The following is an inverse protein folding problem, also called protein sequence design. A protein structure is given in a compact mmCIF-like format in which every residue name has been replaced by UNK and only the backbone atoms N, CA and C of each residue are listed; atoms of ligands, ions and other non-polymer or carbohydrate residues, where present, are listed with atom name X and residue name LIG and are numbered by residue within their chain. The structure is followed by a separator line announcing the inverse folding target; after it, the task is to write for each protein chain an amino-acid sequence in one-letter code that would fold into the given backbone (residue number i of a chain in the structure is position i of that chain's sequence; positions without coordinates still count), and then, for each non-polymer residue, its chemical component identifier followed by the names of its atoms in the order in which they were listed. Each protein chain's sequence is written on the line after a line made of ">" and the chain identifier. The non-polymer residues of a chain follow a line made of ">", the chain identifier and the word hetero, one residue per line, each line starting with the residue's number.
data_IF_164406240562
#
_entry.id   IF_164406240562
#
_cell.length_a   1.000
_cell.length_b   1.000
_cell.length_c   1.000
_cell.angle_alpha   90.00
_cell.angle_beta   90.00
_cell.angle_gamma   90.00
#
_symmetry.space_group_name_H-M   'P 1'
#
loop_
_entity.id
_entity.type
_entity.pdbx_description
1 polymer ?
#
# COMPACT_ATOMS: atom_id res chain seq x y z
N UNK A 1 -37.36 -6.86 -74.00
CA UNK A 1 -36.42 -7.10 -73.41
C UNK A 1 -35.70 -6.74 -72.05
N UNK A 2 -35.64 -5.41 -71.95
CA UNK A 2 -35.18 -4.08 -70.86
C UNK A 2 -35.79 -4.39 -69.68
N UNK A 3 -37.20 -4.40 -69.61
CA UNK A 3 -38.03 -4.27 -68.07
C UNK A 3 -37.76 -5.14 -67.61
N UNK A 4 -37.70 -6.58 -67.58
CA UNK A 4 -37.57 -7.64 -66.64
C UNK A 4 -35.92 -7.69 -66.35
N UNK A 5 -34.95 -6.91 -66.99
CA UNK A 5 -33.83 -6.54 -66.34
C UNK A 5 -33.77 -5.40 -65.45
N UNK A 6 -34.49 -4.37 -65.64
CA UNK A 6 -34.91 -3.83 -64.29
C UNK A 6 -35.21 -4.32 -63.37
N UNK A 7 -36.60 -5.23 -63.45
CA UNK A 7 -36.89 -5.58 -62.41
C UNK A 7 -35.96 -6.73 -61.40
N UNK A 8 -35.46 -7.37 -62.01
CA UNK A 8 -34.10 -8.29 -60.87
C UNK A 8 -32.96 -7.14 -60.52
N UNK A 9 -32.48 -6.29 -60.96
CA UNK A 9 -31.65 -5.60 -60.56
C UNK A 9 -32.48 -4.75 -58.97
N UNK A 10 -33.68 -4.33 -59.60
CA UNK A 10 -33.72 -3.68 -58.41
C UNK A 10 -34.55 -4.86 -57.25
N UNK A 11 -34.96 -5.95 -57.21
CA UNK A 11 -34.54 -6.81 -56.23
C UNK A 11 -33.47 -6.98 -55.38
N UNK A 12 -32.70 -7.19 -56.12
CA UNK A 12 -31.07 -7.56 -55.80
C UNK A 12 -30.46 -6.25 -55.23
N UNK A 13 -30.67 -5.14 -55.33
CA UNK A 13 -30.68 -3.92 -54.93
C UNK A 13 -31.24 -3.20 -53.56
N UNK A 14 -32.38 -4.51 -53.06
CA UNK A 14 -33.54 -4.12 -51.97
C UNK A 14 -32.48 -4.67 -51.06
N UNK A 15 -32.15 -6.74 -51.60
CA UNK A 15 -31.83 -7.62 -50.63
C UNK A 15 -30.14 -7.05 -50.08
N UNK A 16 -29.41 -6.48 -51.15
CA UNK A 16 -28.39 -5.99 -50.98
C UNK A 16 -28.43 -5.02 -49.87
N UNK A 17 -29.33 -4.20 -49.92
CA UNK A 17 -29.48 -3.11 -48.71
C UNK A 17 -29.79 -3.51 -47.69
N UNK A 18 -30.74 -4.43 -47.76
CA UNK A 18 -31.49 -5.53 -46.50
C UNK A 18 -30.29 -5.98 -45.98
N UNK A 19 -29.60 -6.57 -46.06
CA UNK A 19 -27.93 -7.53 -45.72
C UNK A 19 -27.19 -6.36 -45.14
N UNK A 20 -26.93 -5.32 -45.64
CA UNK A 20 -25.66 -3.95 -45.01
C UNK A 20 -26.26 -3.74 -43.91
N UNK A 21 -27.21 -3.38 -43.72
CA UNK A 21 -28.83 -2.89 -42.59
C UNK A 21 -28.68 -3.70 -41.51
N UNK A 22 -28.70 -5.12 -41.92
CA UNK A 22 -28.57 -5.93 -40.94
C UNK A 22 -27.04 -5.92 -40.26
N UNK A 23 -26.01 -5.90 -41.26
CA UNK A 23 -24.77 -6.24 -40.46
C UNK A 23 -24.18 -4.82 -39.99
N UNK A 24 -25.15 -3.65 -40.02
CA UNK A 24 -24.82 -2.33 -39.80
C UNK A 24 -25.31 -2.70 -37.97
N UNK A 25 -26.62 -3.31 -37.91
CA UNK A 25 -27.24 -3.62 -36.98
C UNK A 25 -26.74 -4.51 -35.94
N UNK A 26 -26.17 -5.60 -36.37
CA UNK A 26 -25.34 -5.97 -35.28
C UNK A 26 -23.81 -5.79 -35.20
N UNK A 27 -23.21 -4.97 -35.85
CA UNK A 27 -22.01 -4.07 -35.19
C UNK A 27 -22.02 -3.29 -34.29
N UNK A 28 -23.61 -2.51 -34.70
CA UNK A 28 -23.74 -1.77 -33.76
C UNK A 28 -24.41 -2.41 -32.01
N UNK A 29 -24.95 -3.37 -31.99
CA UNK A 29 -25.50 -4.19 -30.75
C UNK A 29 -23.87 -5.23 -30.29
N UNK A 30 -23.12 -5.62 -31.08
CA UNK A 30 -21.63 -5.67 -30.43
C UNK A 30 -20.87 -4.71 -30.00
N UNK A 31 -20.82 -3.02 -30.58
CA UNK A 31 -20.16 -2.24 -29.88
C UNK A 31 -20.96 -1.78 -28.49
N UNK A 32 -22.33 -1.78 -28.39
CA UNK A 32 -22.94 -1.47 -27.44
C UNK A 32 -22.98 -2.66 -25.94
N UNK A 33 -22.57 -3.64 -26.43
CA UNK A 33 -22.51 -5.06 -25.56
C UNK A 33 -21.14 -4.62 -25.11
N UNK A 34 -20.02 -4.29 -25.76
CA UNK A 34 -18.44 -4.30 -25.41
C UNK A 34 -18.72 -2.94 -24.25
N UNK A 35 -19.55 -2.10 -24.80
CA UNK A 35 -19.24 -0.88 -24.01
C UNK A 35 -19.62 -0.83 -22.76
N UNK A 36 -20.88 -1.86 -22.67
CA UNK A 36 -21.66 -1.61 -21.40
C UNK A 36 -21.12 -3.18 -20.22
N UNK A 37 -20.44 -3.80 -20.38
CA UNK A 37 -18.69 -4.82 -20.15
C UNK A 37 -17.93 -3.83 -19.46
N UNK A 38 -17.64 -2.49 -19.98
CA UNK A 38 -16.68 -1.88 -20.15
C UNK A 38 -16.95 -0.98 -18.70
N UNK A 39 -18.11 -0.47 -18.85
CA UNK A 39 -19.15 0.33 -17.54
C UNK A 39 -18.86 -0.55 -16.65
N UNK A 40 -19.58 -1.62 -16.68
CA UNK A 40 -19.77 -2.77 -15.06
C UNK A 40 -18.68 -2.78 -14.68
N UNK A 41 -17.23 -3.15 -15.50
CA UNK A 41 -16.15 -3.37 -15.07
C UNK A 41 -15.29 -2.10 -14.32
N UNK A 42 -15.67 -0.75 -15.14
CA UNK A 42 -15.32 0.34 -14.58
C UNK A 42 -16.16 0.83 -13.15
N UNK A 43 -17.08 0.31 -12.75
CA UNK A 43 -17.88 0.61 -11.45
C UNK A 43 -17.48 -0.38 -10.54
N UNK A 44 -17.16 -1.64 -11.27
CA UNK A 44 -16.61 -2.65 -10.19
C UNK A 44 -15.15 -2.62 -9.39
N UNK A 45 -14.49 -1.95 -10.50
CA UNK A 45 -13.08 -1.12 -10.32
C UNK A 45 -13.39 0.12 -9.17
N UNK A 46 -14.26 0.97 -9.37
CA UNK A 46 -14.10 1.93 -8.42
C UNK A 46 -14.61 1.72 -6.74
N UNK A 47 -15.66 0.67 -7.04
CA UNK A 47 -16.05 -0.02 -6.02
C UNK A 47 -14.74 -0.98 -5.18
N UNK A 48 -14.14 -1.25 -5.60
CA UNK A 48 -13.23 -2.07 -5.57
C UNK A 48 -12.19 -1.25 -4.75
N UNK A 49 -12.07 0.03 -5.58
CA UNK A 49 -10.60 0.85 -4.58
C UNK A 49 -11.66 1.97 -3.38
N UNK A 50 -12.57 1.90 -3.63
CA UNK A 50 -13.62 2.28 -2.45
C UNK A 50 -13.23 1.69 -1.10
N UNK A 51 -13.23 0.10 -1.32
CA UNK A 51 -13.27 -0.62 -0.46
C UNK A 51 -11.56 -0.85 -0.25
N UNK A 52 -10.32 -0.62 -0.85
CA UNK A 52 -9.26 -0.89 -0.98
C UNK A 52 -8.67 0.60 0.01
N UNK A 53 -9.39 2.07 0.02
CA UNK A 53 -9.28 2.92 0.67
C UNK A 53 -9.72 2.95 2.08
N UNK A 54 -10.61 2.69 2.19
CA UNK A 54 -11.56 2.37 3.39
C UNK A 54 -10.59 1.32 4.58
N UNK A 55 -9.99 0.14 3.59
CA UNK A 55 -8.96 -0.63 4.48
C UNK A 55 -7.84 -0.66 4.77
N UNK A 56 -7.13 0.70 3.41
CA UNK A 56 -6.21 1.68 4.16
C UNK A 56 -5.97 2.72 5.53
N UNK A 57 -7.28 3.62 5.49
CA UNK A 57 -7.93 3.95 6.59
C UNK A 57 -7.85 3.68 8.22
N UNK A 58 -8.47 2.13 7.85
CA UNK A 58 -8.46 0.84 9.12
C UNK A 58 -7.19 0.61 9.70
N UNK A 59 -6.61 0.25 8.16
CA UNK A 59 -5.18 -0.07 8.90
C UNK A 59 -4.03 1.05 9.32
N UNK A 60 -4.14 2.25 8.73
CA UNK A 60 -3.79 3.35 9.24
C UNK A 60 -4.16 3.74 10.62
N UNK A 61 -5.07 3.39 11.08
CA UNK A 61 -5.78 3.63 12.37
C UNK A 61 -5.74 2.75 13.33
N UNK A 62 -5.40 1.63 12.98
CA UNK A 62 -5.00 0.46 13.65
C UNK A 62 -3.31 0.73 13.88
N UNK A 63 -2.90 1.26 13.52
CA UNK A 63 -1.25 1.50 13.10
C UNK A 63 -0.71 2.25 14.26
N UNK A 64 -1.73 3.44 14.43
CA UNK A 64 -1.74 4.66 15.20
C UNK A 64 -2.11 4.30 16.66
N UNK A 65 -2.75 3.01 17.09
CA UNK A 65 -3.58 2.96 17.92
C UNK A 65 -2.19 2.13 18.72
N UNK A 66 -1.79 1.17 17.77
CA UNK A 66 -0.83 0.40 18.38
C UNK A 66 0.52 0.70 18.67
N UNK A 67 0.88 2.00 17.60
CA UNK A 67 2.27 2.80 18.08
C UNK A 67 2.06 3.16 19.49
N UNK A 68 0.71 4.04 19.98
CA UNK A 68 0.58 4.82 20.92
C UNK A 68 0.86 4.15 22.07
N UNK A 69 0.18 2.48 22.08
CA UNK A 69 -0.16 1.63 23.36
C UNK A 69 1.23 1.13 23.27
N UNK A 70 2.05 1.27 22.52
CA UNK A 70 3.26 0.34 23.01
C UNK A 70 4.62 1.51 23.73
N UNK A 71 4.08 2.55 22.85
CA UNK A 71 5.11 4.02 23.79
C UNK A 71 4.54 4.16 24.83
N UNK A 72 3.25 3.96 25.53
CA UNK A 72 2.82 4.11 26.80
C UNK A 72 3.20 2.71 27.70
N UNK A 73 3.26 1.43 27.12
CA UNK A 73 3.40 0.16 27.96
C UNK A 73 5.34 0.81 28.20
N UNK A 74 5.70 1.01 27.41
CA UNK A 74 6.76 0.84 27.64
C UNK A 74 7.68 2.03 28.57
N UNK A 75 7.12 3.43 28.30
CA UNK A 75 7.24 4.09 29.39
C UNK A 75 6.73 4.08 30.91
N UNK A 76 5.49 3.23 30.79
CA UNK A 76 4.99 2.53 32.45
C UNK A 76 6.29 1.54 32.80
N UNK A 77 6.86 0.57 32.19
CA UNK A 77 7.80 -0.62 32.21
C UNK A 77 9.03 0.00 33.06
N UNK A 78 9.38 0.93 32.08
CA UNK A 78 10.79 1.79 32.13
C UNK A 78 10.44 2.26 33.79
N UNK A 79 9.41 3.26 34.26
CA UNK A 79 9.16 3.90 35.29
C UNK A 79 9.06 2.91 36.32
N UNK A 80 8.77 1.32 36.42
CA UNK A 80 8.66 0.46 36.92
C UNK A 80 9.89 0.28 37.41
N UNK A 81 10.78 -0.17 36.40
CA UNK A 81 12.06 -0.66 36.45
C UNK A 81 13.09 0.19 37.41
N UNK A 82 12.62 2.16 37.20
CA UNK A 82 13.35 2.87 37.79
C UNK A 82 13.13 2.82 39.57
N UNK A 83 12.13 2.68 39.88
CA UNK A 83 10.95 2.34 41.24
C UNK A 83 12.30 1.40 41.69
N UNK A 84 12.31 0.19 41.17
CA UNK A 84 12.49 -1.14 41.77
C UNK A 84 13.93 -1.08 41.76
N UNK A 85 15.06 -0.11 41.13
CA UNK A 85 16.19 0.03 41.43
C UNK A 85 16.39 0.78 42.30
N UNK A 86 15.80 1.52 42.43
CA UNK A 86 15.73 2.79 43.61
C UNK A 86 15.50 1.97 45.21
N UNK A 87 14.20 1.05 45.09
CA UNK A 87 14.34 0.15 46.07
C UNK A 87 15.51 -0.57 46.47
N UNK A 88 15.87 -1.09 44.97
CA UNK A 88 17.34 -2.09 45.59
C UNK A 88 18.01 -1.54 46.34
N UNK A 89 18.42 -0.50 45.90
CA UNK A 89 19.52 0.71 46.73
C UNK A 89 19.19 0.49 47.82
N UNK A 90 18.27 1.10 48.22
CA UNK A 90 17.93 2.21 49.81
C UNK A 90 17.84 0.48 50.51
N UNK A 91 17.56 -0.99 50.09
CA UNK A 91 17.86 -2.10 50.54
C UNK A 91 19.18 -2.46 50.78
N UNK A 92 20.15 -2.22 49.91
CA UNK A 92 22.12 -2.23 50.45
C UNK A 92 22.03 -1.30 51.22
N UNK A 93 21.23 -0.06 51.03
CA UNK A 93 22.30 0.89 51.98
C UNK A 93 22.05 0.59 53.69
N UNK A 94 20.20 -0.36 53.79
CA UNK A 94 20.14 -0.56 54.88
C UNK A 94 20.70 -1.86 55.28
N UNK A 95 20.95 -2.68 54.33
CA UNK A 95 21.91 -3.81 54.66
C UNK A 95 23.52 -3.67 55.51
N UNK A 96 23.94 -2.45 54.62
CA UNK A 96 25.31 -2.00 54.83
C UNK A 96 24.91 -1.33 56.21
N UNK A 97 24.50 -0.70 56.41
CA UNK A 97 23.68 -0.10 57.80
C UNK A 97 23.35 -1.38 59.08
N UNK A 98 22.94 -2.13 58.85
CA UNK A 98 22.96 -3.25 59.82
C UNK A 98 23.95 -4.22 60.00
N UNK A 99 24.85 -4.25 59.14
CA UNK A 99 26.03 -4.78 58.88
C UNK A 99 27.07 -4.14 59.89
N UNK A 100 27.31 -2.68 59.77
CA UNK A 100 28.27 -2.14 60.89
C UNK A 100 27.51 -1.88 62.36
N UNK A 101 26.12 -1.66 62.11
CA UNK A 101 25.64 -2.03 63.48
C UNK A 101 25.85 -3.36 64.77
N UNK A 102 25.97 -4.55 63.55
CA UNK A 102 26.21 -6.06 63.90
C UNK A 102 27.66 -5.88 64.57
N UNK A 103 28.42 -5.10 63.39
CA UNK A 103 29.92 -5.29 64.01
C UNK A 103 30.04 -4.57 65.20
N UNK A 104 29.47 -3.18 65.66
CA UNK A 104 29.52 -2.39 67.00
C UNK A 104 28.90 -3.21 68.14
N UNK A 105 28.04 -4.17 67.99
CA UNK A 105 27.26 -4.73 69.12
C UNK A 105 28.49 -5.86 69.64
N UNK A 106 29.05 -6.81 68.29
CA UNK A 106 29.92 -8.24 68.47
C UNK A 106 31.28 -7.18 69.16
N UNK A 107 32.11 -5.85 68.70
CA UNK A 107 32.82 -5.48 69.66
C UNK A 107 32.64 -5.14 70.73
N UNK A 108 31.11 -4.60 70.86
CA UNK A 108 31.14 -4.33 72.56
C UNK A 108 31.09 -5.82 73.31
N UNK A 109 30.29 -6.59 72.96
CA UNK A 109 30.27 -7.71 73.13
C UNK A 109 31.35 -8.72 73.75
N UNK A 110 32.52 -8.48 73.05
CA UNK A 110 34.02 -8.90 73.55
C UNK A 110 34.86 -8.27 74.22
N UNK A 111 34.23 -7.02 74.71
CA UNK A 111 35.15 -6.30 75.79
C UNK A 111 34.85 -6.35 77.36
N UNK A 112 33.61 -6.66 77.73
CA UNK A 112 32.96 -7.10 79.38
C UNK A 112 31.61 -7.75 79.45
N UNK A 113 31.47 -8.91 79.60
CA UNK A 113 30.09 -9.46 80.23
C UNK A 113 29.92 -10.54 80.50
N UNK A 114 29.57 -10.99 81.68
CA UNK A 114 29.23 -12.44 82.05
C UNK A 114 28.28 -13.55 81.50
N UNK A 115 28.78 -14.97 81.10
CA UNK A 115 28.06 -15.88 80.31
C UNK A 115 26.36 -16.11 80.59
N UNK A 116 25.73 -15.18 81.67
CA UNK A 116 24.55 -15.54 81.69
C UNK A 116 23.43 -14.76 81.01
N UNK A 117 24.02 -13.29 80.61
CA UNK A 117 23.63 -12.27 79.98
C UNK A 117 23.73 -12.45 78.65
N UNK A 118 24.31 -13.36 78.07
CA UNK A 118 25.26 -13.51 76.65
C UNK A 118 23.31 -14.46 76.05
N UNK A 119 23.04 -15.59 76.65
CA UNK A 119 22.08 -16.33 76.29
C UNK A 119 20.61 -15.35 76.14
N UNK A 120 20.40 -14.37 76.79
CA UNK A 120 19.17 -13.73 76.54
C UNK A 120 19.23 -12.46 75.82
N UNK A 121 20.50 -11.65 75.46
CA UNK A 121 20.86 -10.84 74.90
C UNK A 121 20.60 -11.61 73.40
N UNK A 122 21.55 -12.96 73.12
CA UNK A 122 21.76 -13.77 71.80
C UNK A 122 19.62 -14.04 71.65
N UNK A 123 18.80 -13.92 72.45
CA UNK A 123 17.63 -14.06 72.20
C UNK A 123 16.44 -12.90 71.78
N UNK A 124 17.29 -11.96 72.31
CA UNK A 124 16.22 -10.51 72.10
C UNK A 124 17.30 -10.26 70.20
N UNK A 125 18.12 -10.36 70.09
CA UNK A 125 18.79 -9.85 68.98
C UNK A 125 18.46 -10.97 67.57
N UNK A 126 17.98 -12.62 68.33
CA UNK A 126 16.89 -13.38 67.23
C UNK A 126 15.46 -12.99 66.92
N UNK A 127 15.01 -12.43 68.02
CA UNK A 127 13.77 -11.86 68.35
C UNK A 127 13.48 -10.76 67.21
N UNK A 128 14.59 -9.75 67.28
CA UNK A 128 14.59 -8.50 66.45
C UNK A 128 14.94 -8.96 65.10
N UNK A 129 15.82 -9.81 64.87
CA UNK A 129 15.93 -10.15 63.82
C UNK A 129 14.57 -11.16 62.61
N UNK A 130 13.90 -12.09 63.91
CA UNK A 130 12.63 -12.58 63.48
C UNK A 130 11.68 -11.77 63.32
N UNK A 131 11.54 -10.16 64.03
CA UNK A 131 10.48 -9.14 63.65
C UNK A 131 11.10 -8.90 62.34
N UNK A 132 11.81 -8.28 61.93
CA UNK A 132 12.93 -7.90 60.87
C UNK A 132 12.86 -8.76 59.73
N UNK A 133 12.42 -10.11 59.80
CA UNK A 133 12.25 -11.17 58.65
C UNK A 133 11.42 -10.41 57.55
N UNK A 134 10.42 -9.90 57.89
CA UNK A 134 9.67 -8.87 56.80
C UNK A 134 10.48 -8.62 55.54
N UNK A 135 11.72 -8.67 55.33
CA UNK A 135 12.32 -8.41 54.27
C UNK A 135 12.75 -9.38 53.29
N UNK A 136 12.89 -10.88 53.91
CA UNK A 136 12.80 -11.74 53.37
C UNK A 136 11.35 -12.16 52.26
N UNK A 137 10.42 -11.53 52.69
CA UNK A 137 8.69 -11.82 52.20
C UNK A 137 9.13 -10.71 51.00
N UNK A 138 9.57 -9.23 51.82
CA UNK A 138 9.60 -8.67 50.43
C UNK A 138 10.62 -8.76 49.37
N UNK A 139 11.64 -9.05 49.58
CA UNK A 139 12.88 -9.93 48.89
C UNK A 139 11.91 -11.01 47.64
N UNK A 140 11.57 -11.82 48.23
CA UNK A 140 10.35 -12.71 47.02
C UNK A 140 9.54 -11.98 46.44
N UNK A 141 8.87 -11.39 46.79
CA UNK A 141 8.02 -10.26 46.43
C UNK A 141 8.55 -9.38 45.37
N UNK A 142 9.61 -8.90 45.60
CA UNK A 142 10.31 -7.90 44.18
C UNK A 142 11.01 -8.96 43.51
N UNK A 143 11.82 -10.29 43.17
CA UNK A 143 12.05 -11.59 42.40
C UNK A 143 10.88 -11.52 42.07
N UNK A 144 9.24 -11.96 42.65
CA UNK A 144 8.45 -12.59 41.24
C UNK A 144 8.04 -11.17 40.87
N UNK A 145 8.22 -9.99 41.02
CA UNK A 145 7.56 -8.72 40.19
C UNK A 145 8.50 -8.26 39.00
N UNK A 146 10.31 -9.12 39.33
CA UNK A 146 10.86 -8.80 38.54
C UNK A 146 10.93 -10.07 37.55
N UNK A 147 10.83 -11.18 38.09
CA UNK A 147 10.52 -11.86 36.93
C UNK A 147 8.87 -12.34 35.83
N UNK A 148 7.51 -11.45 36.72
CA UNK A 148 6.55 -10.84 35.46
C UNK A 148 7.20 -10.02 34.93
N UNK A 149 7.49 -9.24 35.29
CA UNK A 149 8.42 -7.80 34.14
C UNK A 149 9.03 -8.44 32.99
N UNK A 150 10.13 -9.32 33.42
CA UNK A 150 10.83 -10.21 32.33
C UNK A 150 10.02 -10.34 31.29
N UNK A 151 8.94 -11.57 32.12
CA UNK A 151 8.41 -11.93 31.14
C UNK A 151 7.04 -11.26 29.99
N UNK A 152 6.76 -9.78 30.51
CA UNK A 152 6.01 -8.93 29.88
C UNK A 152 7.06 -8.50 28.98
N UNK A 153 8.36 -8.22 29.16
CA UNK A 153 9.11 -7.09 28.05
C UNK A 153 9.45 -8.58 27.02
N UNK A 154 9.55 -9.79 27.34
CA UNK A 154 9.80 -10.94 26.10
C UNK A 154 8.82 -11.13 25.28
N UNK A 155 7.27 -11.06 26.08
CA UNK A 155 5.90 -10.85 25.18
C UNK A 155 5.98 -9.65 24.39
N UNK A 156 6.53 -8.52 24.47
CA UNK A 156 6.62 -6.89 24.19
C UNK A 156 7.55 -6.87 23.23
N UNK A 157 8.79 -7.49 23.39
CA UNK A 157 9.74 -7.73 22.45
C UNK A 157 9.32 -8.62 21.37
N UNK A 158 8.71 -9.93 21.83
CA UNK A 158 8.05 -10.61 20.24
C UNK A 158 6.99 -9.67 19.41
N UNK A 159 5.79 -8.95 19.75
CA UNK A 159 5.00 -8.23 19.04
C UNK A 159 5.60 -7.38 18.26
N UNK A 160 7.01 -6.61 19.26
CA UNK A 160 7.87 -5.19 18.23
C UNK A 160 8.43 -5.93 17.00
N UNK A 161 9.20 -7.16 17.21
CA UNK A 161 9.14 -7.72 16.07
C UNK A 161 8.17 -8.26 15.04
N UNK A 162 7.21 -8.81 15.57
CA UNK A 162 5.97 -8.84 14.35
C UNK A 162 5.64 -7.79 14.19
N UNK A 163 4.96 -6.52 14.19
CA UNK A 163 5.23 -5.18 14.03
C UNK A 163 6.00 -4.88 12.97
N UNK A 164 7.53 -5.40 13.51
CA UNK A 164 8.44 -4.86 11.91
C UNK A 164 7.97 -5.99 11.01
N UNK A 165 7.81 -7.12 11.18
CA UNK A 165 7.38 -7.72 9.79
C UNK A 165 6.43 -7.06 8.82
N UNK A 166 5.36 -6.70 10.11
CA UNK A 166 4.23 -6.26 9.29
C UNK A 166 4.28 -4.54 8.50
N UNK A 167 5.03 -3.78 9.43
CA UNK A 167 5.31 -2.43 8.39
C UNK A 167 6.02 -2.62 7.30
N UNK A 168 7.53 -3.90 7.12
CA UNK A 168 8.10 -3.78 5.73
C UNK A 168 6.64 -4.71 5.02
N UNK A 169 6.11 -5.30 5.24
CA UNK A 169 5.35 -5.92 4.24
C UNK A 169 3.80 -5.19 3.93
N UNK A 170 3.21 -4.52 4.42
CA UNK A 170 2.49 -2.80 4.52
C UNK A 170 3.26 -2.14 3.14
N UNK A 171 4.26 -1.97 3.58
CA UNK A 171 5.15 -0.86 2.81
C UNK A 171 5.80 -1.25 1.41
N UNK A 172 5.34 -2.94 0.96
CA UNK A 172 5.76 -3.40 -0.08
C UNK A 172 3.93 -3.57 -1.17
N UNK A 173 2.93 -3.57 -0.16
CA UNK A 173 1.67 -3.36 -0.68
C UNK A 173 1.29 -1.89 -0.86
N UNK A 174 1.81 -0.83 -0.23
CA UNK A 174 1.68 0.72 -0.55
C UNK A 174 2.03 0.61 -1.82
N UNK A 175 3.90 0.18 -2.30
CA UNK A 175 4.40 0.60 -3.13
C UNK A 175 3.21 -0.27 -4.66
N UNK A 176 3.21 -1.34 -4.33
CA UNK A 176 2.08 -1.84 -5.54
C UNK A 176 0.98 -1.16 -5.85
N UNK A 177 0.45 -0.72 -4.70
CA UNK A 177 -0.97 0.08 -5.03
C UNK A 177 -0.43 1.17 -5.54
N UNK A 178 0.21 1.96 -5.13
CA UNK A 178 1.24 3.37 -5.92
C UNK A 178 1.53 2.76 -7.33
N UNK A 179 2.32 1.88 -7.49
CA UNK A 179 2.59 1.57 -9.10
C UNK A 179 0.88 1.26 -9.76
N UNK A 180 0.51 0.49 -9.59
CA UNK A 180 -0.84 0.23 -9.89
C UNK A 180 -2.33 1.50 -10.25
N UNK A 181 -2.09 2.89 -9.52
CA UNK A 181 -2.51 3.73 -10.00
C UNK A 181 -1.70 4.92 -10.57
N UNK A 182 -0.44 4.71 -10.75
CA UNK A 182 0.16 5.25 -11.61
C UNK A 182 0.36 4.54 -12.89
N UNK A 183 0.07 3.44 -13.11
CA UNK A 183 -0.82 2.45 -14.39
C UNK A 183 -2.03 2.76 -14.74
N UNK A 184 -2.64 2.96 -13.92
CA UNK A 184 -4.20 3.35 -13.67
C UNK A 184 -4.42 4.86 -14.50
N UNK A 185 -3.75 5.72 -13.85
CA UNK A 185 -3.64 6.92 -14.28
C UNK A 185 -2.81 7.32 -15.59
N UNK A 186 -2.24 6.22 -16.07
CA UNK A 186 -1.19 6.46 -17.33
C UNK A 186 -2.07 5.72 -18.59
N UNK A 187 -2.98 4.75 -18.41
CA UNK A 187 -4.02 4.44 -18.98
C UNK A 187 -4.99 5.45 -18.93
N UNK A 188 -5.51 5.90 -18.43
CA UNK A 188 -6.62 7.31 -18.50
C UNK A 188 -6.40 8.21 -19.26
N UNK A 189 -4.96 8.70 -19.73
CA UNK A 189 -4.34 9.00 -20.50
C UNK A 189 -4.28 8.78 -21.71
N UNK A 190 -3.59 7.60 -21.80
CA UNK A 190 -3.90 7.40 -23.48
C UNK A 190 -5.42 6.74 -23.92
N UNK A 191 -6.75 6.79 -22.79
CA UNK A 191 -8.01 6.93 -23.85
C UNK A 191 -8.19 8.03 -23.96
N UNK A 192 -7.43 9.15 -23.13
CA UNK A 192 -8.05 10.49 -23.57
C UNK A 192 -7.32 11.39 -25.09
N UNK A 193 -5.91 10.47 -25.06
CA UNK A 193 -5.49 10.78 -26.13
C UNK A 193 -5.66 10.34 -27.31
N UNK A 194 -6.32 9.02 -27.53
CA UNK A 194 -7.15 8.48 -28.41
C UNK A 194 -8.30 9.44 -28.96
N UNK A 195 -8.67 9.59 -27.74
CA UNK A 195 -10.20 10.62 -28.10
C UNK A 195 -9.72 11.98 -28.75
N UNK A 196 -8.76 12.28 -28.51
CA UNK A 196 -8.45 13.63 -29.08
C UNK A 196 -8.20 13.59 -30.50
N UNK A 197 -7.19 12.23 -30.78
CA UNK A 197 -6.59 11.72 -32.06
C UNK A 197 -7.90 11.42 -32.71
N UNK A 198 -9.08 10.84 -32.39
CA UNK A 198 -10.05 10.36 -33.09
C UNK A 198 -10.66 11.91 -33.51
N UNK A 199 -10.61 12.85 -33.04
CA UNK A 199 -11.33 14.23 -33.40
C UNK A 199 -10.93 14.68 -34.25
N UNK A 200 -9.38 14.51 -34.63
CA UNK A 200 -9.03 15.12 -35.88
C UNK A 200 -9.56 14.65 -37.44
N UNK A 201 -10.43 13.77 -36.98
CA UNK A 201 -11.00 12.92 -38.09
C UNK A 201 -10.40 13.02 -39.59
N UNK A 202 -9.37 12.26 -39.47
CA UNK A 202 -8.22 12.08 -40.39
C UNK A 202 -8.23 10.79 -40.42
N UNK A 203 -7.44 9.72 -41.75
CA UNK A 203 -6.88 8.78 -42.08
C UNK A 203 -5.60 8.79 -42.49
N UNK A 204 -4.81 8.47 -41.39
CA UNK A 204 -3.32 8.19 -41.42
C UNK A 204 -2.79 7.42 -42.50
N UNK A 205 -3.72 6.73 -42.92
CA UNK A 205 -3.48 5.63 -44.64
C UNK A 205 -3.88 6.11 -45.87
N UNK A 206 -4.39 6.89 -45.69
CA UNK A 206 -4.74 7.73 -47.05
C UNK A 206 -5.18 9.62 -46.95
N UNK A 207 -3.48 10.13 -46.92
CA UNK A 207 -3.63 11.30 -46.46
C UNK A 207 -4.39 12.36 -47.69
N UNK A 208 -4.85 13.31 -47.35
CA UNK A 208 -5.31 13.97 -48.55
C UNK A 208 -4.51 15.53 -48.50
N UNK A 209 -2.89 15.34 -49.46
CA UNK A 209 -2.62 16.25 -49.39
C UNK A 209 -3.12 17.79 -50.19
N UNK A 210 -4.01 18.03 -50.47
CA UNK A 210 -4.46 19.04 -51.37
C UNK A 210 -5.59 20.01 -50.76
N UNK A 211 -6.13 19.53 -49.26
CA UNK A 211 -6.78 20.14 -48.22
C UNK A 211 -5.90 20.50 -47.33
N UNK A 212 -5.45 22.44 -47.21
CA UNK A 212 -4.31 22.50 -46.39
C UNK A 212 -5.18 22.12 -44.92
N UNK A 213 -6.21 22.09 -44.53
CA UNK A 213 -7.04 22.00 -43.02
C UNK A 213 -6.79 21.16 -42.87
N UNK A 214 -6.83 19.73 -43.51
CA UNK A 214 -6.58 17.94 -43.74
C UNK A 214 -5.34 18.47 -43.52
N UNK A 215 -4.10 19.10 -43.87
CA UNK A 215 -3.07 18.30 -43.95
C UNK A 215 -2.20 18.79 -42.46
N UNK A 216 -2.69 19.72 -41.82
CA UNK A 216 -2.72 20.72 -40.53
C UNK A 216 -3.38 19.58 -39.53
N UNK A 217 -4.54 19.03 -39.36
CA UNK A 217 -4.85 17.98 -39.04
C UNK A 217 -3.80 16.57 -38.93
N UNK A 218 -3.34 16.46 -39.94
CA UNK A 218 -2.88 15.04 -40.20
C UNK A 218 -1.40 15.17 -39.51
N UNK A 219 -0.88 16.43 -39.50
CA UNK A 219 0.33 16.32 -38.77
C UNK A 219 0.21 16.38 -37.07
N UNK A 220 -0.90 17.27 -36.34
CA UNK A 220 -1.40 17.27 -35.19
C UNK A 220 -1.81 15.88 -34.50
N UNK A 221 -2.52 15.10 -35.67
CA UNK A 221 -2.69 13.33 -35.03
C UNK A 221 -1.91 12.43 -35.32
N UNK A 222 -0.31 12.63 -35.88
CA UNK A 222 0.35 12.15 -35.94
C UNK A 222 1.44 12.09 -34.62
N UNK A 223 1.70 13.30 -34.61
CA UNK A 223 2.05 13.95 -33.49
C UNK A 223 1.28 13.37 -31.99
N UNK A 224 0.06 13.39 -32.27
CA UNK A 224 -0.33 12.80 -30.97
C UNK A 224 -0.52 11.07 -30.97
N UNK A 225 -0.62 10.48 -32.02
CA UNK A 225 -0.19 8.91 -32.23
C UNK A 225 0.89 8.76 -31.52
N UNK A 226 2.35 9.96 -31.96
CA UNK A 226 3.36 8.92 -31.35
C UNK A 226 3.58 9.52 -29.58
N UNK A 227 2.94 10.01 -29.22
CA UNK A 227 2.71 10.21 -27.74
C UNK A 227 1.55 9.40 -26.95
N UNK A 228 1.02 8.69 -27.74
CA UNK A 228 0.11 7.20 -27.21
C UNK A 228 1.01 6.10 -27.39
N UNK A 229 2.01 5.98 -28.29
CA UNK A 229 2.81 5.03 -28.74
C UNK A 229 3.77 5.42 -28.05
N UNK A 230 4.27 6.52 -26.82
CA UNK A 230 4.91 6.55 -26.06
C UNK A 230 4.60 6.25 -24.54
N UNK A 231 3.77 6.08 -24.53
CA UNK A 231 2.73 6.17 -22.89
C UNK A 231 2.79 4.69 -22.86
N UNK A 232 2.38 4.02 -24.18
CA UNK A 232 1.38 2.82 -24.17
C UNK A 232 2.94 1.56 -24.18
N UNK A 233 4.01 2.09 -25.06
CA UNK A 233 5.69 1.86 -24.50
C UNK A 233 6.02 2.06 -23.07
N UNK A 234 6.08 2.83 -22.96
CA UNK A 234 7.44 3.63 -21.59
C UNK A 234 6.34 2.46 -20.27
N UNK A 235 4.18 2.01 -20.21
CA UNK A 235 3.92 1.17 -19.23
C UNK A 235 3.71 -0.30 -19.77
N UNK A 236 3.91 -0.99 -20.77
CA UNK A 236 3.65 -1.70 -21.16
C UNK A 236 2.47 -2.44 -21.43
N UNK A 237 1.61 -1.55 -22.42
CA UNK A 237 0.04 -1.25 -22.19
C UNK A 237 0.32 -1.82 -23.94
N UNK A 238 0.94 -2.48 -24.34
CA UNK A 238 1.25 -3.02 -25.93
C UNK A 238 0.20 -3.78 -26.62
N UNK A 239 -0.12 -5.07 -25.80
CA UNK A 239 -1.03 -5.73 -26.01
C UNK A 239 -2.77 -4.77 -26.01
N UNK A 240 -3.19 -4.59 -24.99
CA UNK A 240 -4.57 -3.63 -25.04
C UNK A 240 -4.34 -2.87 -26.16
N UNK A 241 -3.60 -1.50 -26.41
CA UNK A 241 -3.98 -1.08 -27.49
C UNK A 241 -3.40 -1.14 -28.85
N UNK A 242 -2.98 -2.61 -29.24
CA UNK A 242 -2.38 -3.13 -30.31
C UNK A 242 -3.22 -2.44 -31.27
N UNK A 243 -4.72 -2.87 -31.49
CA UNK A 243 -5.97 -2.93 -32.84
C UNK A 243 -5.45 -1.24 -33.30
N UNK A 244 -5.96 -0.73 -32.14
CA UNK A 244 -6.00 0.79 -32.34
C UNK A 244 -4.48 1.50 -32.74
N UNK A 245 -3.60 0.75 -32.33
CA UNK A 245 -2.54 1.90 -32.87
C UNK A 245 -1.77 0.92 -34.48
N UNK A 246 -2.41 -0.01 -34.62
CA UNK A 246 -2.20 -1.05 -35.78
C UNK A 246 -3.05 0.20 -37.02
N UNK A 247 -4.49 0.64 -36.29
CA UNK A 247 -5.06 1.23 -37.45
C UNK A 247 -5.16 2.34 -37.19
N UNK A 248 -4.68 3.15 -36.68
CA UNK A 248 -4.33 4.46 -36.53
C UNK A 248 -3.00 4.91 -37.47
N UNK A 249 -1.76 3.80 -37.65
CA UNK A 249 -0.84 4.48 -38.14
C UNK A 249 -0.70 4.34 -39.58
N UNK A 250 0.03 4.61 -39.81
CA UNK A 250 0.13 5.24 -41.60
C UNK A 250 0.54 3.47 -41.78
N UNK A 251 0.20 3.55 -43.63
CA UNK A 251 0.29 2.25 -44.05
C UNK A 251 1.73 2.16 -44.33
N UNK A 252 2.34 0.88 -44.57
CA UNK A 252 3.23 0.42 -44.68
C UNK A 252 3.58 0.26 -46.06
N UNK A 253 2.59 0.36 -46.82
CA UNK A 253 2.70 0.43 -48.36
C UNK A 253 2.77 1.56 -49.21
N UNK A 254 4.16 2.19 -49.61
CA UNK A 254 4.35 3.17 -50.60
C UNK A 254 3.20 3.85 -51.03
N UNK A 255 2.96 5.07 -49.77
CA UNK A 255 2.24 6.10 -49.94
C UNK A 255 3.06 7.10 -50.63
N UNK A 256 2.63 7.95 -51.72
CA UNK A 256 3.38 8.83 -52.49
C UNK A 256 4.11 9.67 -51.38
N UNK A 257 5.26 10.18 -51.94
CA UNK A 257 5.97 10.89 -51.23
C UNK A 257 4.97 12.39 -50.91
N UNK A 258 5.13 13.11 -49.67
CA UNK A 258 4.60 14.21 -49.11
C UNK A 258 4.52 15.04 -50.36
N UNK A 259 3.13 15.44 -50.71
CA UNK A 259 2.45 16.59 -51.08
C UNK A 259 2.20 16.82 -52.47
N UNK A 260 2.26 15.94 -53.50
CA UNK A 260 1.60 16.04 -54.73
C UNK A 260 0.21 15.94 -55.33
N UNK A 261 -0.33 17.49 -55.10
CA UNK A 261 -1.41 17.78 -55.62
C UNK A 261 -0.98 17.95 -57.23
N UNK A 262 -1.42 16.78 -57.60
CA UNK A 262 -1.52 17.08 -59.18
C UNK A 262 -2.51 18.16 -60.00
N UNK A 263 -1.84 19.29 -60.05
CA UNK A 263 -2.72 20.50 -60.54
C UNK A 263 -3.44 20.21 -61.59
N UNK A 264 -4.81 19.98 -61.44
CA UNK A 264 -5.73 20.31 -62.43
C UNK A 264 -5.04 21.86 -62.94
N UNK A 265 -4.38 21.43 -64.25
CA UNK A 265 -4.15 22.60 -65.69
C UNK A 265 -5.39 22.92 -65.75
N UNK A 266 -6.24 24.26 -65.43
CA UNK A 266 -6.69 24.61 -66.25
C UNK A 266 -6.37 25.04 -68.25
#
# INVERSE_FOLDING_TARGET
>A
MSEYKRKSNLKDSIISGIVVLAILVAAVVFLINQFSEVDLSKKELEDLRSEIKLAEVDLLEKQDKWELKIIRDTKYIAAQEEELNLAFKEFEVERAAYKEEIEKLKANYNSNTPNVSRKQIEREIRAEFASKGNNRAQINRLNSQNLALKAKNDVLEKEMVEFRKWQKESAKINKAAALAEEKRKAQDEVVKLMDEFTAFDIDLKKPNWCDKEYSERFYQAEDKLNEIKDLVKKHNFGDSYKAFLVDASRSTSNTAPDGWCNGVKM
#
